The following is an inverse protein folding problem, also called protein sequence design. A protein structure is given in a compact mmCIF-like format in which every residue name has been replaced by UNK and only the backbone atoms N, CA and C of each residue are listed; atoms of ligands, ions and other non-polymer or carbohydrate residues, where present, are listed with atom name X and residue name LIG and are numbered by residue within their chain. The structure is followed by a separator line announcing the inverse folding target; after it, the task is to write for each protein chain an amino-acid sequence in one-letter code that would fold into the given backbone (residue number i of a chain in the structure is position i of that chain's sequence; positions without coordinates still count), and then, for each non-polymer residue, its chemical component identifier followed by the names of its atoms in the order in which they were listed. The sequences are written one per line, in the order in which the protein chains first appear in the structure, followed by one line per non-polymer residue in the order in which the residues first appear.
data_IF_600183239147
#
_entry.id   IF_600183239147
#
_cell.length_a   1.000
_cell.length_b   1.000
_cell.length_c   1.000
_cell.angle_alpha   90.00
_cell.angle_beta   90.00
_cell.angle_gamma   90.00
#
_symmetry.space_group_name_H-M   'P 1'
#
loop_
_entity.id
_entity.type
_entity.pdbx_description
1 polymer ?
#
# COMPACT_ATOMS: atom_id res chain seq x y z
N UNK A 1 -21.90 -26.37 0.09
CA UNK A 1 -23.25 -26.75 -0.10
C UNK A 1 -23.20 -27.69 1.51
N UNK A 2 -24.29 -26.63 1.29
CA UNK A 2 -24.67 -27.05 3.06
C UNK A 2 -26.40 -28.06 3.64
N UNK A 3 -26.36 -28.86 2.08
CA UNK A 3 -27.07 -29.83 1.72
C UNK A 3 -28.62 -29.29 1.59
N UNK A 4 -29.27 -28.27 1.51
CA UNK A 4 -30.05 -27.54 1.45
C UNK A 4 -30.70 -27.91 0.05
N UNK A 5 -32.12 -28.29 -0.08
CA UNK A 5 -33.01 -28.23 -1.29
C UNK A 5 -33.38 -26.89 -1.90
N UNK A 6 -33.45 -26.82 -3.02
CA UNK A 6 -34.09 -25.36 -3.95
C UNK A 6 -34.77 -24.55 -2.61
N UNK A 7 -35.81 -26.18 -2.44
CA UNK A 7 -37.19 -25.15 -1.56
C UNK A 7 -36.92 -24.38 -0.73
N UNK A 8 -36.20 -25.50 0.28
CA UNK A 8 -35.14 -25.21 1.57
C UNK A 8 -35.14 -23.57 1.43
N UNK A 9 -33.75 -23.45 0.75
CA UNK A 9 -33.08 -22.00 -0.21
C UNK A 9 -34.09 -21.19 -0.32
N UNK A 10 -35.44 -21.66 -1.03
CA UNK A 10 -36.30 -20.50 -1.83
C UNK A 10 -36.98 -19.75 -0.01
N UNK A 11 -37.12 -21.14 0.80
CA UNK A 11 -38.35 -20.52 2.10
C UNK A 11 -37.17 -19.86 2.83
N UNK A 12 -36.17 -20.00 3.07
CA UNK A 12 -34.98 -19.10 3.67
C UNK A 12 -34.73 -17.89 3.51
N UNK A 13 -34.97 -17.57 2.36
CA UNK A 13 -34.25 -16.41 1.56
C UNK A 13 -35.79 -15.70 0.80
N UNK A 14 -37.12 -16.03 1.17
CA UNK A 14 -37.88 -15.27 0.65
C UNK A 14 -38.15 -15.18 -0.73
N UNK A 15 -37.83 -16.14 -1.31
CA UNK A 15 -38.12 -16.67 -2.76
C UNK A 15 -38.61 -17.39 -3.25
N UNK A 16 -39.39 -17.40 -4.83
CA UNK A 16 -39.72 -19.16 -5.27
C UNK A 16 -38.90 -19.87 -5.44
N UNK A 17 -38.97 -20.93 -5.49
CA UNK A 17 -38.26 -22.02 -6.25
C UNK A 17 -37.94 -22.26 -7.19
N UNK A 18 -38.66 -21.39 -8.53
CA UNK A 18 -38.27 -20.99 -9.75
C UNK A 18 -37.25 -20.19 -9.75
N UNK A 19 -37.52 -19.16 -8.79
CA UNK A 19 -36.22 -18.06 -8.92
C UNK A 19 -34.70 -18.85 -8.44
N UNK A 20 -34.74 -19.58 -7.30
CA UNK A 20 -33.53 -20.10 -7.09
C UNK A 20 -33.04 -21.25 -8.42
N UNK A 21 -34.16 -21.94 -8.74
CA UNK A 21 -33.51 -23.14 -9.62
C UNK A 21 -33.50 -22.22 -11.11
N UNK A 22 -33.79 -21.19 -11.62
CA UNK A 22 -32.79 -20.27 -12.75
C UNK A 22 -31.99 -19.48 -12.36
N UNK A 23 -31.55 -19.48 -11.22
CA UNK A 23 -30.04 -18.91 -10.37
C UNK A 23 -28.82 -20.09 -10.55
N UNK A 24 -29.40 -20.98 -9.48
CA UNK A 24 -28.17 -22.58 -10.02
C UNK A 24 -27.96 -22.69 -11.38
N UNK A 25 -29.18 -22.87 -12.30
CA UNK A 25 -28.94 -22.96 -13.57
C UNK A 25 -28.28 -22.21 -14.66
N UNK A 26 -27.76 -20.94 -13.65
CA UNK A 26 -27.46 -19.95 -14.56
C UNK A 26 -28.08 -19.02 -15.84
N UNK A 27 -29.66 -19.17 -15.40
CA UNK A 27 -30.78 -18.61 -16.58
C UNK A 27 -30.81 -17.20 -15.95
N UNK A 28 -30.71 -16.87 -14.29
CA UNK A 28 -30.83 -15.82 -14.22
C UNK A 28 -29.95 -15.64 -12.69
N UNK A 29 -29.45 -14.34 -11.95
CA UNK A 29 -28.79 -14.35 -10.69
C UNK A 29 -29.88 -13.47 -10.23
N UNK A 30 -28.95 -13.83 -8.70
CA UNK A 30 -30.25 -12.68 -7.33
C UNK A 30 -30.16 -11.36 -7.72
N UNK A 31 -30.89 -10.89 -7.21
CA UNK A 31 -30.98 -9.46 -6.96
C UNK A 31 -30.06 -8.91 -5.86
N UNK A 32 -29.50 -7.43 -6.13
CA UNK A 32 -28.56 -7.26 -4.68
C UNK A 32 -29.03 -7.21 -3.69
N UNK A 33 -30.28 -6.82 -3.44
CA UNK A 33 -31.00 -6.98 -2.33
C UNK A 33 -30.78 -8.11 -1.24
N UNK A 34 -31.01 -8.95 -2.22
CA UNK A 34 -31.05 -10.81 -2.05
C UNK A 34 -29.46 -11.33 -1.35
N UNK A 35 -28.51 -10.87 -1.85
CA UNK A 35 -26.97 -11.40 -1.96
C UNK A 35 -26.70 -11.54 -0.61
N UNK A 36 -26.98 -10.54 0.60
CA UNK A 36 -26.32 -10.42 1.47
C UNK A 36 -27.33 -11.46 2.78
N UNK A 37 -28.87 -11.87 2.07
CA UNK A 37 -29.53 -12.71 2.92
C UNK A 37 -28.87 -14.31 2.62
N UNK A 38 -28.72 -14.28 1.07
CA UNK A 38 -28.41 -15.64 0.84
C UNK A 38 -26.66 -15.94 1.35
N UNK A 39 -25.78 -14.63 1.38
CA UNK A 39 -24.58 -14.93 1.63
C UNK A 39 -24.67 -15.72 4.04
N UNK A 40 -25.61 -14.84 3.93
CA UNK A 40 -25.81 -15.60 6.27
C UNK A 40 -26.13 -16.92 5.63
N UNK A 41 -27.35 -17.22 4.80
CA UNK A 41 -27.67 -18.37 5.09
C UNK A 41 -27.05 -19.86 4.71
N UNK A 42 -26.38 -19.01 3.59
CA UNK A 42 -24.93 -20.10 3.34
C UNK A 42 -23.89 -20.05 3.48
N UNK A 43 -23.43 -19.11 4.74
CA UNK A 43 -22.33 -19.03 5.84
C UNK A 43 -20.95 -18.56 4.67
N UNK A 44 -21.57 -17.90 3.94
CA UNK A 44 -20.42 -17.38 2.77
C UNK A 44 -20.37 -16.14 3.04
N UNK A 45 -19.29 -15.42 1.89
CA UNK A 45 -19.60 -13.89 1.74
C UNK A 45 -20.05 -13.48 0.35
N UNK A 46 -20.25 -12.73 -0.02
CA UNK A 46 -21.15 -12.06 -0.92
C UNK A 46 -20.34 -12.23 -2.15
N UNK A 47 -19.04 -12.04 -1.90
CA UNK A 47 -17.59 -12.37 -3.24
C UNK A 47 -17.67 -13.56 -3.41
N UNK A 48 -18.06 -14.50 -2.31
CA UNK A 48 -18.07 -16.40 -2.91
C UNK A 48 -19.38 -16.86 -3.77
N UNK A 49 -20.12 -15.47 -2.84
CA UNK A 49 -21.86 -15.88 -4.43
C UNK A 49 -21.52 -15.43 -6.01
N UNK A 50 -20.64 -14.61 -5.61
CA UNK A 50 -20.59 -13.75 -7.10
C UNK A 50 -19.93 -14.18 -7.70
N UNK A 51 -19.21 -15.80 -7.44
CA UNK A 51 -17.48 -16.46 -7.79
C UNK A 51 -16.80 -15.57 -7.93
N UNK A 52 -16.52 -14.63 -7.39
CA UNK A 52 -15.23 -13.34 -6.85
C UNK A 52 -14.56 -14.18 -5.98
N UNK A 53 -13.67 -15.13 -6.64
CA UNK A 53 -12.84 -15.89 -5.69
C UNK A 53 -11.89 -14.62 -5.23
N UNK A 54 -11.57 -13.96 -4.16
CA UNK A 54 -10.92 -12.82 -3.23
C UNK A 54 -9.44 -13.56 -3.90
N UNK A 55 -9.47 -12.97 -4.90
CA UNK A 55 -7.72 -13.01 -5.37
C UNK A 55 -6.97 -13.53 -4.51
N UNK A 56 -6.60 -14.80 -4.21
CA UNK A 56 -6.00 -15.04 -2.85
C UNK A 56 -5.19 -14.01 -2.36
N UNK A 57 -5.53 -13.07 -1.62
CA UNK A 57 -4.63 -12.04 -1.06
C UNK A 57 -2.97 -12.26 -0.50
N UNK A 58 -2.12 -12.70 -2.12
CA UNK A 58 -0.86 -12.75 -1.59
C UNK A 58 -0.25 -12.34 0.45
N UNK A 59 -0.41 -13.15 0.81
CA UNK A 59 0.04 -12.97 2.00
C UNK A 59 0.82 -13.14 1.68
N UNK A 60 1.36 -11.69 2.36
CA UNK A 60 2.82 -11.12 2.23
C UNK A 60 3.91 -11.45 3.42
N UNK A 61 4.71 -11.63 3.28
CA UNK A 61 5.98 -11.88 4.29
C UNK A 61 5.61 -10.98 5.49
N UNK A 62 5.15 -9.80 4.95
CA UNK A 62 5.09 -8.81 6.11
C UNK A 62 3.52 -9.03 7.20
N UNK A 63 2.61 -9.35 6.28
CA UNK A 63 1.45 -10.01 7.54
C UNK A 63 2.10 -10.60 8.36
N UNK A 64 2.66 -11.98 8.21
CA UNK A 64 3.24 -12.60 8.88
C UNK A 64 3.60 -12.18 10.35
N UNK A 65 5.02 -11.25 9.43
CA UNK A 65 5.68 -10.23 10.47
C UNK A 65 5.26 -9.26 11.50
N UNK A 66 3.59 -8.81 11.45
CA UNK A 66 3.10 -7.68 11.92
C UNK A 66 2.07 -8.70 12.85
N UNK A 67 1.91 -9.45 12.67
CA UNK A 67 0.92 -10.73 13.73
C UNK A 67 1.77 -10.46 14.93
N UNK A 68 3.13 -10.45 15.29
CA UNK A 68 4.09 -10.17 16.37
C UNK A 68 3.22 -9.07 17.39
N UNK A 69 3.20 -8.75 18.46
CA UNK A 69 2.85 -8.23 19.43
C UNK A 69 3.38 -6.48 19.40
N UNK A 70 5.05 -6.79 18.95
CA UNK A 70 5.88 -5.41 18.90
C UNK A 70 5.86 -5.14 17.91
N UNK A 71 6.34 -3.69 17.30
CA UNK A 71 6.13 -3.00 16.16
C UNK A 71 7.58 -3.32 15.43
N UNK A 72 7.12 -4.38 14.62
CA UNK A 72 8.75 -5.09 13.88
C UNK A 72 9.70 -3.59 13.22
N UNK A 73 9.47 -2.46 12.48
CA UNK A 73 10.08 -1.81 12.57
C UNK A 73 10.28 -0.17 13.49
N UNK A 74 9.82 -0.83 14.79
CA UNK A 74 9.66 0.40 15.57
C UNK A 74 8.86 1.57 15.56
N UNK A 75 8.83 2.36 16.17
CA UNK A 75 8.19 3.34 16.23
C UNK A 75 8.67 4.47 15.79
N UNK A 76 9.93 4.34 15.55
CA UNK A 76 10.56 5.45 15.52
C UNK A 76 10.59 6.62 13.71
N UNK A 77 10.40 7.29 13.61
CA UNK A 77 10.14 7.65 12.05
C UNK A 77 11.42 7.57 11.54
N UNK A 78 11.29 7.73 9.98
CA UNK A 78 12.44 7.19 8.88
C UNK A 78 12.96 8.93 9.02
N UNK A 79 14.20 8.85 8.80
CA UNK A 79 15.43 10.25 8.70
C UNK A 79 14.42 10.82 7.15
N UNK A 80 13.82 10.37 6.47
CA UNK A 80 13.33 11.10 5.29
C UNK A 80 12.20 11.95 5.68
N UNK A 81 11.75 11.50 6.85
CA UNK A 81 10.30 12.82 7.77
C UNK A 81 10.82 13.94 8.01
N UNK A 82 11.89 14.01 8.18
CA UNK A 82 12.40 14.93 8.65
C UNK A 82 13.07 15.77 7.60
N UNK A 83 13.37 15.44 6.04
CA UNK A 83 13.90 16.35 4.84
C UNK A 83 12.45 16.48 4.55
N UNK A 84 12.00 15.83 4.47
CA UNK A 84 10.08 16.50 4.19
C UNK A 84 10.01 17.49 5.04
N UNK A 85 10.10 17.48 6.14
CA UNK A 85 9.52 18.77 7.01
C UNK A 85 10.40 19.78 6.68
N UNK A 86 11.12 20.21 6.84
CA UNK A 86 11.91 20.89 6.45
C UNK A 86 11.81 21.62 4.43
N UNK A 87 11.56 20.81 4.17
CA UNK A 87 11.45 20.95 2.44
C UNK A 87 10.33 21.16 2.78
N UNK A 88 9.04 20.83 2.79
CA UNK A 88 7.32 21.36 2.79
C UNK A 88 6.87 21.48 3.95
N UNK A 89 7.29 22.65 5.34
CA UNK A 89 6.59 22.32 6.51
C UNK A 89 5.25 22.84 6.32
N UNK A 90 4.14 22.26 7.47
CA UNK A 90 3.13 22.39 7.53
C UNK A 90 2.51 23.66 7.98
N UNK A 91 3.16 24.39 7.16
CA UNK A 91 2.81 26.12 7.55
C UNK A 91 1.03 26.13 7.17
N UNK A 92 0.52 25.18 6.28
CA UNK A 92 -0.86 24.97 5.98
C UNK A 92 -1.47 23.76 5.65
N UNK A 93 -2.37 22.92 5.64
CA UNK A 93 -2.34 21.88 5.78
C UNK A 93 -1.97 21.08 4.24
N UNK A 94 -0.98 20.08 4.64
CA UNK A 94 -0.95 19.55 3.11
C UNK A 94 -1.09 18.62 3.44
N UNK A 95 -1.48 17.95 1.92
CA UNK A 95 -2.18 16.18 1.73
C UNK A 95 -0.76 15.37 1.51
N UNK A 96 -0.63 14.11 2.04
CA UNK A 96 0.31 13.61 2.63
C UNK A 96 -0.35 12.09 2.26
N UNK A 97 0.61 11.37 1.22
CA UNK A 97 0.22 10.13 0.76
C UNK A 97 1.80 9.40 1.51
N UNK A 98 1.27 8.55 2.45
CA UNK A 98 1.87 7.45 2.97
C UNK A 98 1.75 6.00 2.38
N UNK A 99 2.62 5.69 0.91
CA UNK A 99 2.40 4.74 0.50
C UNK A 99 3.49 3.52 0.96
N UNK A 100 2.72 2.06 0.94
CA UNK A 100 2.56 0.85 1.76
C UNK A 100 3.60 1.10 3.12
N UNK A 101 2.49 1.86 3.83
CA UNK A 101 3.04 2.75 5.49
C UNK A 101 3.30 1.75 6.54
N UNK A 102 3.09 -0.14 6.00
CA UNK A 102 3.41 -0.92 7.09
C UNK A 102 2.02 -0.64 8.44
N UNK A 103 3.22 -0.17 9.43
CA UNK A 103 2.57 -0.28 10.98
C UNK A 103 2.49 1.19 11.31
N UNK A 104 2.87 2.40 10.19
CA UNK A 104 2.31 3.70 10.10
C UNK A 104 2.92 4.66 10.88
N UNK A 105 4.34 4.38 11.34
CA UNK A 105 5.07 4.82 12.03
C UNK A 105 5.53 6.63 11.56
N UNK A 106 5.56 6.52 10.44
CA UNK A 106 5.75 7.54 9.40
C UNK A 106 4.47 8.52 9.00
N UNK A 107 3.72 7.55 9.26
CA UNK A 107 1.89 8.06 8.59
C UNK A 107 1.49 8.74 9.82
N UNK A 108 1.59 8.37 11.27
CA UNK A 108 1.22 8.95 12.09
C UNK A 108 2.58 10.09 13.07
N UNK A 109 3.84 9.98 12.47
CA UNK A 109 4.83 11.26 12.49
C UNK A 109 4.11 12.66 11.61
N UNK A 110 3.52 12.43 10.46
CA UNK A 110 3.27 13.23 10.24
C UNK A 110 2.10 14.17 10.39
N UNK A 111 1.57 13.37 10.69
CA UNK A 111 -0.19 13.49 11.20
C UNK A 111 -0.06 14.49 12.46
N UNK A 112 0.85 13.99 13.49
CA UNK A 112 1.24 14.44 14.70
C UNK A 112 2.25 15.84 14.50
N UNK A 113 2.30 16.09 12.96
CA UNK A 113 2.80 17.72 12.57
C UNK A 113 1.87 18.16 12.27
N UNK A 114 0.78 17.80 12.04
CA UNK A 114 -0.35 18.86 11.23
C UNK A 114 -0.08 18.50 9.83
N UNK A 115 -0.07 17.67 9.15
CA UNK A 115 0.00 17.16 7.92
C UNK A 115 -1.12 16.27 7.76
N UNK A 116 -2.20 16.49 6.84
CA UNK A 116 -3.73 15.56 6.15
C UNK A 116 -3.24 14.12 5.62
N UNK A 117 -2.75 13.05 6.50
CA UNK A 117 -2.37 11.68 6.11
C UNK A 117 -3.21 10.79 5.65
N UNK A 118 -3.31 10.76 3.85
CA UNK A 118 -3.80 8.95 3.84
C UNK A 118 -2.51 7.98 3.65
N UNK A 119 -2.41 6.56 4.07
CA UNK A 119 -1.75 5.92 4.11
C UNK A 119 -2.24 4.59 3.69
N UNK A 120 -1.68 3.78 3.18
CA UNK A 120 -1.84 2.93 2.61
C UNK A 120 -0.47 1.29 2.43
N UNK A 121 -1.05 0.04 3.03
CA UNK A 121 -0.79 -1.21 3.23
C UNK A 121 -1.09 -2.31 2.39
N UNK A 122 -0.64 -3.30 2.18
CA UNK A 122 -1.12 -5.00 1.79
C UNK A 122 -1.64 -5.35 2.92
N UNK A 123 -1.13 -5.55 4.09
CA UNK A 123 -1.00 -5.88 5.06
C UNK A 123 -1.64 -5.35 6.23
N UNK A 124 -3.13 -6.26 6.38
CA UNK A 124 -4.27 -5.95 7.51
C UNK A 124 -3.90 -5.49 8.35
N UNK A 125 -3.06 -6.78 9.32
CA UNK A 125 -2.07 -6.51 10.70
C UNK A 125 -1.63 -5.38 10.80
N UNK A 126 -0.79 -4.99 9.94
CA UNK A 126 0.31 -3.70 9.82
C UNK A 126 -0.72 -2.54 10.30
N UNK A 127 -1.61 -1.99 9.12
CA UNK A 127 -3.01 -1.25 9.55
C UNK A 127 -4.01 -1.07 10.56
N UNK A 128 -4.29 -2.41 11.33
CA UNK A 128 -4.81 -2.48 12.78
C UNK A 128 -3.79 -2.02 13.81
N UNK A 129 -2.39 -1.93 13.87
CA UNK A 129 -1.32 -1.16 14.78
C UNK A 129 -0.95 -0.11 13.87
N UNK A 130 -1.28 0.10 12.63
CA UNK A 130 -1.21 1.76 12.66
C UNK A 130 -2.33 2.35 13.10
N UNK A 131 -3.58 1.80 13.01
CA UNK A 131 -4.89 2.90 13.72
C UNK A 131 -4.54 2.54 15.15
N UNK A 132 -4.03 1.28 15.81
CA UNK A 132 -3.79 1.50 17.44
C UNK A 132 -2.30 2.82 17.83
N UNK A 133 -1.63 2.61 17.01
CA UNK A 133 -0.42 3.99 16.84
C UNK A 133 -1.40 5.38 16.73
N UNK A 134 -2.19 5.65 15.93
CA UNK A 134 -2.56 7.03 15.26
C UNK A 134 -3.82 7.01 16.78
N UNK A 135 -4.47 6.35 17.46
CA UNK A 135 -5.43 6.25 18.47
C UNK A 135 -4.80 6.66 19.68
N UNK A 136 -3.42 6.05 19.88
CA UNK A 136 -2.96 6.33 20.94
C UNK A 136 -1.80 7.73 20.77
N UNK A 137 -1.71 8.06 19.72
CA UNK A 137 -1.08 9.42 19.81
C UNK A 137 -1.81 10.51 19.33
N UNK A 138 -3.46 10.14 19.63
CA UNK A 138 -4.43 11.58 19.41
C UNK A 138 -4.54 11.85 18.06
N UNK A 139 -3.83 11.41 17.24
CA UNK A 139 -4.06 11.93 15.43
C UNK A 139 -5.21 11.15 14.43
N UNK A 140 -5.28 11.59 13.47
CA UNK A 140 -6.17 10.86 12.93
C UNK A 140 -5.26 11.15 11.62
N UNK A 141 -5.69 9.32 10.89
CA UNK A 141 -5.06 9.09 10.15
C UNK A 141 -5.79 8.27 8.78
N UNK A 142 -5.94 8.69 7.99
CA UNK A 142 -6.89 8.32 7.02
C UNK A 142 -6.36 6.72 6.13
N UNK A 143 -6.61 5.60 6.80
CA UNK A 143 -5.61 3.99 7.11
C UNK A 143 -6.82 2.90 6.30
N UNK A 144 -6.34 2.95 4.53
CA UNK A 144 -6.88 1.97 3.93
C UNK A 144 -5.90 0.68 3.35
N UNK A 145 -6.35 -0.27 2.75
CA UNK A 145 -5.70 -1.57 2.43
C UNK A 145 -5.99 -1.91 1.14
N UNK A 146 -4.60 -1.37 0.55
CA UNK A 146 -4.39 -1.79 -1.00
C UNK A 146 -3.12 -2.54 -1.29
N UNK A 147 -2.81 -3.07 -2.47
CA UNK A 147 -1.76 -3.02 -2.94
C UNK A 147 -1.16 -2.32 -3.79
N UNK A 148 0.35 -1.88 -3.67
CA UNK A 148 0.18 -0.67 -4.72
C UNK A 148 0.42 -1.18 -5.82
N UNK A 149 0.82 -2.64 -6.59
CA UNK A 149 1.24 -3.51 -7.81
C UNK A 149 -0.48 -3.06 -8.53
N UNK A 150 -1.12 -2.82 -7.67
CA UNK A 150 -2.93 -3.12 -8.73
C UNK A 150 -3.59 -1.60 -8.45
N UNK A 151 -3.29 -1.08 -7.02
CA UNK A 151 -4.25 0.18 -6.68
C UNK A 151 -3.36 1.71 -7.84
N UNK A 152 -4.99 2.05 -7.71
CA UNK A 152 -4.07 3.57 -8.88
C UNK A 152 -4.54 4.63 -8.08
N UNK A 153 -4.26 5.94 -7.63
CA UNK A 153 -4.54 6.77 -7.22
C UNK A 153 -5.81 7.89 -7.75
N UNK A 154 -6.54 8.46 -7.40
CA UNK A 154 -8.08 8.93 -7.39
C UNK A 154 -8.01 10.72 -7.02
N UNK A 155 -6.98 10.65 -6.03
CA UNK A 155 -6.93 12.28 -5.43
C UNK A 155 -5.65 12.66 -6.13
N UNK A 156 -5.61 13.86 -5.42
CA UNK A 156 -4.22 14.92 -5.43
C UNK A 156 -3.54 15.07 -3.97
N UNK A 157 -2.44 14.58 -4.35
CA UNK A 157 -1.62 15.45 -3.09
C UNK A 157 -0.42 16.00 -3.55
N UNK A 158 0.17 16.85 -2.42
CA UNK A 158 0.81 17.49 -2.10
C UNK A 158 2.39 17.14 -2.21
N UNK A 159 2.35 15.80 -1.02
CA UNK A 159 3.50 14.96 -0.98
C UNK A 159 3.11 13.59 -1.16
N UNK A 160 3.76 13.03 -2.44
CA UNK A 160 3.98 11.40 -2.17
C UNK A 160 5.45 10.79 -1.90
N UNK A 161 5.32 10.19 -0.50
CA UNK A 161 6.10 9.74 0.37
C UNK A 161 6.15 8.12 0.57
N UNK A 162 7.42 7.09 -0.20
CA UNK A 162 7.20 5.97 0.65
C UNK A 162 8.76 5.65 0.70
N UNK A 163 8.84 5.11 2.22
CA UNK A 163 10.07 4.38 2.43
C UNK A 163 10.28 2.50 2.52
N UNK A 164 11.27 2.34 2.04
CA UNK A 164 11.88 1.04 1.74
C UNK A 164 10.65 0.01 1.16
N UNK A 165 9.73 0.78 0.73
CA UNK A 165 8.58 0.00 -0.74
C UNK A 165 8.71 -0.53 -1.53
N UNK A 166 8.99 0.59 -2.68
CA UNK A 166 9.23 1.07 -3.88
C UNK A 166 9.72 -0.50 -4.90
N UNK A 167 10.95 -1.14 -3.91
CA UNK A 167 12.05 -2.01 -4.54
C UNK A 167 11.07 -3.32 -4.67
N UNK A 168 9.80 -3.36 -4.01
CA UNK A 168 9.00 -4.54 -4.97
C UNK A 168 8.28 -4.12 -5.68
N UNK A 169 8.11 -3.50 -6.36
CA UNK A 169 7.79 -3.13 -7.56
C UNK A 169 8.64 -3.74 -9.05
N UNK A 170 7.66 -5.01 -9.71
CA UNK A 170 8.13 -5.56 -11.09
C UNK A 170 8.64 -4.04 -11.93
N UNK A 171 10.22 -4.34 -12.53
CA UNK A 171 10.65 -3.41 -13.86
C UNK A 171 9.55 -3.06 -14.41
N UNK A 172 8.40 -3.78 -15.07
CA UNK A 172 7.63 -4.05 -16.07
C UNK A 172 6.67 -2.58 -15.19
N UNK A 173 6.30 -2.37 -13.81
CA UNK A 173 4.82 -1.70 -13.25
C UNK A 173 5.67 -0.48 -13.25
N UNK A 174 7.36 -0.05 -12.84
CA UNK A 174 7.44 1.10 -12.46
C UNK A 174 7.22 2.36 -12.97
N UNK A 175 7.29 2.47 -14.07
CA UNK A 175 6.79 3.77 -15.07
C UNK A 175 5.41 3.84 -14.56
N UNK A 176 4.44 2.85 -15.28
CA UNK A 176 3.39 3.20 -15.03
C UNK A 176 2.69 3.59 -13.23
N UNK A 177 3.25 2.81 -12.55
CA UNK A 177 3.23 3.92 -11.08
C UNK A 177 3.90 4.43 -10.74
N UNK A 178 4.87 5.65 -11.09
CA UNK A 178 5.65 6.54 -10.97
C UNK A 178 4.59 7.38 -11.51
N UNK A 179 4.19 7.13 -12.95
CA UNK A 179 3.56 8.75 -13.66
C UNK A 179 2.48 8.52 -12.87
N UNK A 180 1.66 7.20 -12.46
CA UNK A 180 0.19 7.92 -11.84
C UNK A 180 0.47 8.61 -10.49
N UNK A 181 1.86 8.62 -10.00
CA UNK A 181 1.68 8.93 -8.66
C UNK A 181 2.32 10.32 -8.96
N UNK A 182 2.54 10.64 -10.25
CA UNK A 182 3.06 11.73 -10.83
C UNK A 182 2.00 13.08 -11.26
N UNK A 183 1.24 11.95 -11.80
CA UNK A 183 -0.42 12.58 -12.04
C UNK A 183 -0.70 13.01 -11.21
N UNK A 184 -1.12 12.29 -10.08
CA UNK A 184 -1.91 12.57 -8.84
C UNK A 184 -0.97 13.89 -7.77
N UNK A 185 -0.15 14.81 -8.60
CA UNK A 185 1.11 15.27 -7.25
C UNK A 185 0.38 16.28 -7.51
N UNK A 186 0.33 17.66 -6.86
CA UNK A 186 -0.16 18.93 -7.06
C UNK A 186 1.22 19.61 -7.90
N UNK A 187 0.64 20.66 -8.32
CA UNK A 187 1.79 21.75 -9.15
C UNK A 187 2.19 22.40 -7.35
N UNK A 188 3.86 22.30 -7.90
CA UNK A 188 4.87 22.58 -6.63
C UNK A 188 4.98 21.46 -5.28
N UNK A 189 4.14 20.23 -5.59
CA UNK A 189 4.54 19.32 -4.85
C UNK A 189 5.41 18.33 -4.75
N UNK A 190 5.80 17.43 -3.34
CA UNK A 190 7.27 16.89 -3.40
C UNK A 190 7.07 15.41 -3.88
N UNK A 191 8.36 14.93 -4.09
CA UNK A 191 8.33 13.35 -4.00
C UNK A 191 9.23 12.77 -2.98
N UNK A 192 9.19 12.22 -2.12
CA UNK A 192 9.76 11.85 -1.27
C UNK A 192 10.22 10.17 -1.47
N UNK A 193 10.89 9.53 -1.81
CA UNK A 193 10.92 8.10 -2.04
C UNK A 193 12.36 7.70 -2.33
N UNK A 194 12.48 6.08 -1.42
CA UNK A 194 13.67 5.22 -1.69
C UNK A 194 13.33 4.15 -2.29
N UNK A 195 14.36 3.48 -2.99
CA UNK A 195 14.80 2.20 -3.19
C UNK A 195 15.98 1.28 -3.13
N UNK A 196 15.53 0.10 -2.93
CA UNK A 196 17.21 -0.91 -2.82
C UNK A 196 17.77 -0.59 -4.18
N UNK A 197 18.66 -0.68 -4.41
CA UNK A 197 19.02 -0.60 -5.33
C UNK A 197 20.35 -1.84 -5.45
N UNK A 198 20.78 -2.59 -6.64
CA UNK A 198 21.48 -3.57 -6.54
C UNK A 198 22.89 -3.64 -6.81
N UNK A 199 24.03 -4.17 -6.31
CA UNK A 199 25.24 -3.56 -6.74
C UNK A 199 26.15 -5.40 -6.63
N UNK A 200 27.43 -5.09 -7.69
CA UNK A 200 28.02 -6.11 -8.64
C UNK A 200 29.05 -6.54 -6.96
N UNK A 201 29.14 -5.58 -6.40
CA UNK A 201 30.30 -5.77 -5.11
C UNK A 201 29.71 -5.89 -3.87
N UNK A 202 28.05 -6.09 -3.64
CA UNK A 202 27.49 -6.42 -2.83
C UNK A 202 27.11 -7.66 -2.83
N UNK A 203 27.08 -8.78 -1.66
CA UNK A 203 26.40 -9.97 -1.65
C UNK A 203 24.93 -9.82 -1.72
N UNK A 204 24.89 -10.54 -2.46
CA UNK A 204 23.05 -10.94 -2.38
C UNK A 204 22.52 -11.49 -0.80
N UNK A 205 21.58 -11.11 -0.99
CA UNK A 205 21.01 -11.43 0.10
C UNK A 205 20.50 -13.30 0.21
N UNK A 206 20.73 -13.76 0.58
CA UNK A 206 20.60 -15.57 0.47
C UNK A 206 19.24 -15.77 -0.30
N UNK A 207 17.92 -14.87 0.21
CA UNK A 207 16.49 -15.02 -0.28
C UNK A 207 16.60 -14.50 -2.01
N UNK A 208 16.87 -15.18 -2.69
CA UNK A 208 16.78 -15.13 -4.19
C UNK A 208 15.52 -13.91 -4.19
N UNK A 209 14.27 -14.23 -3.77
CA UNK A 209 12.89 -13.75 -3.98
C UNK A 209 13.13 -11.98 -3.50
N UNK A 210 13.83 -12.10 -2.35
CA UNK A 210 14.01 -10.41 -2.25
C UNK A 210 15.05 -9.73 -3.34
N UNK A 211 15.89 -10.34 -3.79
CA UNK A 211 16.79 -9.87 -4.75
C UNK A 211 15.94 -9.64 -6.43
N UNK A 212 15.15 -9.96 -6.52
CA UNK A 212 14.08 -9.88 -7.88
C UNK A 212 14.09 -8.86 -8.54
N UNK A 213 13.40 -7.94 -7.66
CA UNK A 213 12.86 -6.53 -7.74
C UNK A 213 13.94 -5.40 -7.44
N UNK A 214 15.10 -5.78 -6.83
CA UNK A 214 16.39 -4.33 -7.06
C UNK A 214 16.07 -3.79 -8.28
N UNK A 215 16.06 -2.43 -7.64
CA UNK A 215 16.98 -1.66 -8.89
C UNK A 215 18.26 -1.13 -9.52
N UNK A 216 18.36 -0.66 -10.18
CA UNK A 216 19.72 -0.48 -10.76
C UNK A 216 19.95 0.99 -10.02
N UNK A 217 21.36 1.12 -9.96
CA UNK A 217 21.73 2.34 -9.64
C UNK A 217 21.33 3.86 -10.11
N UNK A 218 20.69 4.64 -10.02
CA UNK A 218 20.20 5.70 -10.41
C UNK A 218 19.28 5.44 -11.16
N UNK A 219 18.53 4.56 -11.01
CA UNK A 219 17.31 4.26 -12.28
C UNK A 219 15.95 4.97 -11.76
N UNK A 220 15.50 5.32 -10.50
CA UNK A 220 14.45 5.99 -10.08
C UNK A 220 14.38 7.28 -10.28
N UNK A 221 15.80 7.98 -10.31
CA UNK A 221 15.93 9.72 -10.78
C UNK A 221 15.52 9.55 -12.54
N UNK A 222 15.57 8.79 -13.03
CA UNK A 222 15.79 8.61 -14.76
C UNK A 222 14.04 9.08 -14.72
N UNK A 223 12.86 8.98 -14.07
CA UNK A 223 11.57 8.81 -13.97
C UNK A 223 11.33 10.38 -13.65
N UNK A 224 12.59 11.17 -13.38
CA UNK A 224 12.27 12.58 -12.83
C UNK A 224 12.70 13.76 -13.69
N UNK A 225 13.19 13.28 -14.73
CA UNK A 225 13.89 14.36 -15.75
C UNK A 225 13.25 15.22 -16.25
N UNK A 226 12.00 15.55 -15.88
CA UNK A 226 11.25 17.09 -15.91
C UNK A 226 10.26 17.36 -14.60
N UNK A 227 11.74 16.60 -13.74
CA UNK A 227 11.25 17.79 -12.28
C UNK A 227 12.53 18.05 -11.74
N UNK A 228 12.19 19.16 -10.93
CA UNK A 228 13.58 19.56 -10.10
C UNK A 228 13.75 18.17 -8.79
N UNK A 229 14.92 17.54 -9.39
CA UNK A 229 15.46 16.94 -8.42
C UNK A 229 16.57 18.00 -7.16
N UNK A 230 16.00 18.04 -5.94
CA UNK A 230 16.53 18.84 -4.97
C UNK A 230 17.65 17.96 -4.41
N UNK A 231 17.22 16.63 -4.72
CA UNK A 231 18.45 15.63 -3.78
C UNK A 231 18.41 14.22 -3.98
N UNK A 232 18.95 14.02 -4.71
CA UNK A 232 19.63 12.40 -4.83
C UNK A 232 20.79 11.85 -4.40
N UNK A 233 20.53 10.77 -3.44
CA UNK A 233 21.92 10.26 -2.99
C UNK A 233 21.82 8.66 -3.02
N UNK A 234 22.76 8.01 -2.96
CA UNK A 234 23.08 6.63 -2.89
C UNK A 234 23.52 6.13 -1.64
N UNK A 235 23.49 5.77 -0.77
CA UNK A 235 24.15 5.36 -0.05
C UNK A 235 24.10 3.76 0.58
N UNK A 236 25.00 3.07 1.22
CA UNK A 236 25.18 1.69 1.76
C UNK A 236 25.29 2.03 3.16
N UNK A 237 24.78 1.19 3.67
CA UNK A 237 24.26 0.78 5.08
C UNK A 237 24.12 -0.38 5.59
N UNK A 238 24.31 -0.70 7.08
CA UNK A 238 23.82 -1.61 7.91
C UNK A 238 22.88 -2.29 8.19
N UNK A 239 22.41 -3.05 8.00
CA UNK A 239 20.41 -3.89 8.29
C UNK A 239 20.55 -5.20 8.84
N UNK A 240 19.93 -5.24 9.99
CA UNK A 240 19.72 -6.06 11.13
C UNK A 240 18.69 -6.88 10.79
N UNK A 241 17.59 -6.41 9.81
CA UNK A 241 16.11 -6.96 9.36
C UNK A 241 16.16 -8.77 9.35
N UNK A 242 15.86 -9.33 10.06
CA UNK A 242 15.31 -10.65 10.38
C UNK A 242 16.98 -11.54 11.27
N UNK A 243 17.00 -10.36 12.14
CA UNK A 243 18.28 -10.95 12.80
C UNK A 243 19.80 -11.09 12.30
N UNK A 244 19.94 -11.28 11.11
CA UNK A 244 20.95 -11.48 10.40
C UNK A 244 21.76 -10.53 9.71
N UNK A 245 23.07 -9.99 10.13
CA UNK A 245 23.47 -8.19 9.85
C UNK A 245 23.71 -9.01 8.38
N UNK A 246 23.31 -7.53 7.97
CA UNK A 246 23.83 -7.51 6.05
C UNK A 246 24.06 -6.25 5.83
N UNK A 247 23.97 -5.42 4.64
CA UNK A 247 24.25 -4.44 3.86
C UNK A 247 23.14 -4.51 2.75
N UNK A 248 22.52 -3.16 2.77
CA UNK A 248 21.81 -2.56 1.43
C UNK A 248 22.64 -1.13 0.77
N UNK A 249 22.02 -1.08 -0.01
CA UNK A 249 22.43 0.16 -1.42
C UNK A 249 20.93 0.57 -1.10
N UNK A 250 20.84 1.95 -1.08
CA UNK A 250 19.38 2.33 -1.42
C UNK A 250 19.71 3.77 -2.04
N UNK A 251 19.14 4.11 -2.67
CA UNK A 251 19.09 5.23 -3.65
C UNK A 251 17.21 6.20 -2.96
N UNK A 252 17.89 7.37 -2.83
CA UNK A 252 16.90 8.29 -1.79
C UNK A 252 16.55 9.30 -2.80
N UNK A 253 15.39 10.03 -3.34
CA UNK A 253 15.45 11.16 -4.06
C UNK A 253 13.92 12.05 -2.96
N UNK A 254 14.33 13.27 -3.13
CA UNK A 254 13.61 14.22 -3.38
C UNK A 254 12.90 15.35 -4.45
N UNK A 255 12.19 14.97 -5.22
CA UNK A 255 11.93 15.78 -6.38
C UNK A 255 10.37 17.17 -5.89
N UNK A 256 10.71 18.30 -7.10
CA UNK A 256 9.53 18.96 -6.93
C UNK A 256 9.19 19.10 -8.08
N UNK A 257 7.58 18.75 -8.14
CA UNK A 257 6.93 18.83 -9.53
C UNK A 257 6.86 20.41 -10.11
N UNK A 258 7.41 21.12 -11.20
CA UNK A 258 7.28 21.97 -11.69
C UNK A 258 5.60 22.18 -12.25
N UNK A 259 5.46 23.76 -11.92
CA UNK A 259 4.18 24.21 -12.36
C UNK A 259 4.08 24.75 -14.16
N UNK A 260 5.52 25.02 -14.59
CA UNK A 260 5.45 25.55 -15.79
C UNK A 260 7.08 25.44 -16.32
N UNK A 261 7.58 25.39 -17.25
CA UNK A 261 8.78 25.60 -17.87
C UNK A 261 9.19 26.91 -17.49
N UNK A 262 10.62 26.41 -17.15
CA UNK A 262 11.62 27.96 -16.59
C UNK A 262 11.85 28.72 -17.76
#
# INVERSE_FOLDING_TARGET
KQGLTQEQLAELVNVSFQAVSKWENGNSVPDVSTLPVLANVLHCSIDSLLGYAAQQRKITDYEERYKTDGYYWGIRPSNMCYEIMKLRPPVKPLRLLDVACGEGKDAVFFARNGYHVTAFDQAYSGLEKAKRLADQSGVEVNFFQADMLDFRLEGEFDIIFSSGSLHYVPQKLRKEILENYQAHTAPGGLHALNVFVRKPFMKSPSDERKARYKWLSGELFTYYSDWLIVSCMENIFDCMSGGVPHKHCMDTMYAIKQDNPL
#
